data_IF_604859777666
#
_entry.id   IF_604859777666
#
_cell.length_a   1.000
_cell.length_b   1.000
_cell.length_c   1.000
_cell.angle_alpha   90.00
_cell.angle_beta   90.00
_cell.angle_gamma   90.00
#
_symmetry.space_group_name_H-M   'P 1'
#
loop_
_entity.id
_entity.type
_entity.pdbx_description
1 polymer ?
#
# COMPACT_ATOMS: atom_id res chain seq x y z
N UNK A 1 33.00 -20.02 -27.56
CA UNK A 1 31.71 -20.81 -27.93
C UNK A 1 31.22 -21.51 -26.79
N UNK A 2 30.28 -21.10 -25.78
CA UNK A 2 29.80 -21.12 -24.40
C UNK A 2 29.03 -22.17 -24.66
N UNK A 3 29.14 -23.72 -24.20
CA UNK A 3 27.37 -24.44 -24.72
C UNK A 3 26.84 -23.87 -23.32
N UNK A 4 25.64 -23.35 -23.59
CA UNK A 4 24.52 -23.24 -22.13
C UNK A 4 23.99 -24.30 -22.38
N UNK A 5 23.66 -24.97 -21.01
CA UNK A 5 23.58 -26.29 -21.11
C UNK A 5 21.43 -26.32 -21.62
N UNK A 6 21.16 -27.23 -22.49
CA UNK A 6 19.65 -27.57 -22.54
C UNK A 6 18.52 -27.19 -21.25
N UNK A 7 19.83 -27.58 -20.55
CA UNK A 7 18.76 -28.42 -18.84
C UNK A 7 18.49 -27.09 -18.28
N UNK A 8 19.12 -25.90 -18.50
CA UNK A 8 18.64 -24.67 -17.98
C UNK A 8 17.28 -24.40 -18.01
N UNK A 9 17.04 -24.25 -19.79
CA UNK A 9 15.55 -23.73 -20.40
C UNK A 9 14.85 -24.58 -19.81
N UNK A 10 14.77 -26.11 -19.81
CA UNK A 10 13.94 -27.42 -19.35
C UNK A 10 13.33 -26.65 -18.20
N UNK A 11 14.59 -26.75 -17.45
CA UNK A 11 13.76 -26.38 -15.58
C UNK A 11 13.50 -24.67 -15.35
N UNK A 12 13.75 -24.20 -16.27
CA UNK A 12 12.62 -22.96 -16.52
C UNK A 12 11.16 -23.01 -17.44
N UNK A 13 10.99 -23.71 -18.15
CA UNK A 13 10.00 -24.15 -18.61
C UNK A 13 8.80 -25.44 -18.06
N UNK A 14 9.45 -25.67 -17.09
CA UNK A 14 8.71 -26.96 -15.90
C UNK A 14 8.23 -26.34 -14.98
N UNK A 15 9.05 -24.99 -14.75
CA UNK A 15 8.56 -24.30 -13.36
C UNK A 15 7.39 -23.01 -13.65
N UNK A 16 7.69 -22.61 -15.20
CA UNK A 16 6.38 -22.08 -15.98
C UNK A 16 4.86 -22.88 -15.40
N UNK A 17 5.22 -24.30 -16.03
CA UNK A 17 4.00 -25.24 -16.27
C UNK A 17 3.68 -25.85 -14.93
N UNK A 18 4.31 -25.52 -13.75
CA UNK A 18 4.09 -25.82 -12.76
C UNK A 18 2.95 -24.71 -12.13
N UNK A 19 3.60 -23.58 -12.15
CA UNK A 19 2.77 -22.82 -11.77
C UNK A 19 1.19 -22.47 -12.57
N UNK A 20 0.97 -22.55 -13.65
CA UNK A 20 0.47 -22.54 -14.63
C UNK A 20 -1.05 -23.36 -13.87
N UNK A 21 -0.96 -24.51 -13.31
CA UNK A 21 -1.94 -25.38 -12.81
C UNK A 21 -2.39 -24.98 -11.28
N UNK A 22 -1.83 -23.97 -10.53
CA UNK A 22 -2.37 -23.87 -9.20
C UNK A 22 -3.56 -22.60 -9.29
N UNK A 23 -4.80 -22.81 -8.45
CA UNK A 23 -5.35 -22.15 -8.66
C UNK A 23 -5.06 -20.69 -7.73
N UNK A 24 -5.11 -19.56 -8.64
CA UNK A 24 -5.06 -18.19 -7.88
C UNK A 24 -5.92 -18.11 -6.86
N UNK A 25 -4.75 -17.20 -5.95
CA UNK A 25 -5.93 -16.86 -5.01
C UNK A 25 -6.25 -15.26 -5.20
N UNK A 26 -8.23 -15.47 -5.39
CA UNK A 26 -8.72 -13.39 -6.55
C UNK A 26 -9.21 -13.02 -5.20
N UNK A 27 -8.47 -12.10 -5.23
CA UNK A 27 -8.68 -10.87 -4.28
C UNK A 27 -8.93 -9.54 -4.81
N UNK A 28 -10.19 -8.79 -4.47
CA UNK A 28 -10.15 -7.76 -4.66
C UNK A 28 -9.53 -6.30 -3.98
N UNK A 29 -8.76 -5.37 -4.34
CA UNK A 29 -8.21 -4.25 -3.53
C UNK A 29 -9.13 -3.19 -3.58
N UNK A 30 -9.95 -2.68 -2.33
CA UNK A 30 -11.05 -2.14 -2.29
C UNK A 30 -10.19 -0.54 -2.20
N UNK A 31 -9.77 0.02 -3.39
CA UNK A 31 -9.34 1.00 -3.16
C UNK A 31 -9.85 2.13 -4.87
N UNK A 32 -9.94 2.85 -4.61
CA UNK A 32 -9.91 4.40 -5.99
C UNK A 32 -8.85 4.76 -6.46
N UNK A 33 -7.96 4.44 -5.39
CA UNK A 33 -6.91 5.26 -5.65
C UNK A 33 -5.58 4.29 -6.87
N UNK A 34 -5.59 4.87 -8.18
CA UNK A 34 -4.85 3.87 -9.23
C UNK A 34 -3.61 3.89 -8.83
N UNK A 35 -2.73 4.90 -8.17
CA UNK A 35 -1.00 4.69 -7.50
C UNK A 35 -1.29 3.72 -6.27
N UNK A 36 -1.98 3.15 -5.71
CA UNK A 36 -2.21 2.40 -4.38
C UNK A 36 -1.89 1.36 -4.93
N UNK A 37 -3.28 0.68 -5.83
CA UNK A 37 -3.48 -0.79 -7.15
C UNK A 37 -1.65 -0.65 -7.67
N UNK A 38 -1.07 0.26 -8.19
CA UNK A 38 -0.21 -0.07 -8.71
C UNK A 38 0.91 -0.48 -8.15
N UNK A 39 1.30 0.22 -6.55
CA UNK A 39 1.92 0.08 -6.14
C UNK A 39 2.19 -1.60 -5.14
N UNK A 40 0.26 -1.77 -4.84
CA UNK A 40 0.26 -3.28 -4.20
C UNK A 40 0.70 -4.44 -5.83
N UNK A 41 0.05 -3.77 -6.62
CA UNK A 41 0.34 -4.89 -7.66
C UNK A 41 1.61 -5.11 -7.85
N UNK A 42 2.65 -4.20 -7.96
CA UNK A 42 3.86 -4.96 -8.02
C UNK A 42 4.72 -5.46 -7.01
N UNK A 43 4.10 -5.23 -5.55
CA UNK A 43 4.42 -6.11 -4.41
C UNK A 43 4.31 -7.71 -4.46
N UNK A 44 2.51 -7.66 -4.25
CA UNK A 44 1.51 -8.99 -4.34
C UNK A 44 2.98 -9.99 -4.72
N UNK A 45 2.68 -11.13 -4.50
CA UNK A 45 3.13 -12.43 -5.54
C UNK A 45 2.48 -13.02 -6.21
N UNK A 46 3.13 -13.40 -7.59
CA UNK A 46 2.18 -14.01 -8.66
C UNK A 46 1.00 -14.81 -8.60
N UNK A 47 0.99 -15.82 -6.92
CA UNK A 47 -0.54 -16.86 -6.71
C UNK A 47 -1.68 -15.76 -6.38
N UNK A 48 -1.50 -14.61 -6.28
CA UNK A 48 -2.23 -13.40 -5.77
C UNK A 48 -2.98 -12.86 -7.00
N UNK A 49 -3.83 -13.24 -7.53
CA UNK A 49 -4.43 -11.97 -8.68
C UNK A 49 -5.49 -11.30 -8.11
N UNK A 50 -5.19 -9.95 -7.97
CA UNK A 50 -5.38 -8.78 -7.22
C UNK A 50 -6.83 -7.94 -8.45
N UNK A 51 -8.22 -8.00 -8.05
CA UNK A 51 -8.62 -7.66 -8.58
C UNK A 51 -8.80 -5.59 -8.09
N UNK A 52 -9.26 -5.35 -9.75
CA UNK A 52 -9.07 -3.66 -8.61
C UNK A 52 -11.18 -3.74 -8.71
N UNK A 53 -11.46 -2.27 -8.09
CA UNK A 53 -12.85 -2.51 -7.59
C UNK A 53 -13.85 -2.61 -9.12
N UNK A 54 -13.03 -1.92 -10.32
CA UNK A 54 -13.73 -2.05 -12.03
C UNK A 54 -13.91 -3.23 -12.05
N UNK A 55 -13.33 -4.28 -11.60
CA UNK A 55 -13.39 -5.68 -12.09
C UNK A 55 -14.60 -6.55 -11.33
N UNK A 56 -14.63 -5.80 -10.51
CA UNK A 56 -16.15 -5.87 -9.68
C UNK A 56 -17.25 -5.32 -9.84
N UNK A 57 -18.62 -5.53 -9.57
CA UNK A 57 -19.82 -4.82 -9.80
C UNK A 57 -19.95 -3.34 -8.45
N UNK A 58 -18.62 -3.12 -7.79
CA UNK A 58 -18.55 -1.89 -7.26
C UNK A 58 -18.12 -0.78 -7.65
N UNK A 59 -18.72 0.17 -7.85
CA UNK A 59 -18.73 1.31 -8.56
C UNK A 59 -18.67 2.58 -7.57
N UNK A 60 -19.07 2.33 -6.42
CA UNK A 60 -19.66 3.29 -5.43
C UNK A 60 -18.32 3.98 -5.05
N UNK A 61 -18.50 5.30 -4.19
CA UNK A 61 -17.54 5.86 -3.93
C UNK A 61 -17.34 5.16 -2.13
N UNK A 62 -16.16 4.95 -2.00
CA UNK A 62 -15.71 3.75 -0.84
C UNK A 62 -16.14 4.96 0.55
N UNK A 63 -17.00 4.31 1.36
CA UNK A 63 -17.35 4.96 2.65
C UNK A 63 -15.42 5.49 3.59
N UNK A 64 -15.52 6.56 4.01
CA UNK A 64 -14.39 6.67 5.12
C UNK A 64 -15.06 7.98 6.11
N UNK A 65 -15.85 7.02 7.57
CA UNK A 65 -16.20 8.33 8.29
C UNK A 65 -15.98 7.97 9.11
N UNK A 66 -14.83 6.88 9.46
CA UNK A 66 -13.90 6.18 10.71
C UNK A 66 -13.16 7.47 11.03
N UNK A 67 -12.74 7.47 12.38
CA UNK A 67 -12.02 8.22 13.05
C UNK A 67 -10.59 7.92 13.03
N UNK A 68 -10.03 6.43 12.09
CA UNK A 68 -8.89 5.76 12.92
C UNK A 68 -8.22 4.95 11.15
N UNK A 69 -7.19 4.84 11.29
CA UNK A 69 -7.04 3.73 9.99
C UNK A 69 -7.46 2.71 9.69
N UNK A 70 -7.64 2.02 10.80
CA UNK A 70 -8.61 0.69 10.85
C UNK A 70 -9.68 0.60 10.75
N UNK A 71 -10.45 1.91 10.83
CA UNK A 71 -11.94 1.73 11.07
C UNK A 71 -12.07 2.03 9.90
N UNK A 72 -11.65 3.19 9.43
CA UNK A 72 -11.90 3.36 7.69
C UNK A 72 -11.32 1.87 6.54
N UNK A 73 -10.25 1.53 6.81
CA UNK A 73 -10.15 0.24 5.94
C UNK A 73 -10.89 -0.83 6.61
N UNK A 74 -11.80 -1.52 7.62
CA UNK A 74 -12.50 -2.05 8.15
C UNK A 74 -13.65 -1.71 6.94
N UNK A 75 -14.01 -0.21 7.09
CA UNK A 75 -15.70 -0.15 6.57
C UNK A 75 -15.17 0.03 4.81
N UNK A 76 -14.67 0.04 3.97
CA UNK A 76 -14.33 0.02 3.12
C UNK A 76 -14.25 -1.56 3.07
N UNK A 77 -13.56 -2.43 3.34
CA UNK A 77 -13.46 -3.33 2.94
C UNK A 77 -15.08 -3.94 3.32
N UNK A 78 -15.64 -4.26 4.48
CA UNK A 78 -16.61 -4.23 4.74
C UNK A 78 -17.94 -4.33 3.16
N UNK A 79 -17.98 -2.85 2.83
CA UNK A 79 -19.03 -2.14 2.08
C UNK A 79 -18.41 -2.74 0.68
N UNK A 80 -17.71 -3.10 0.03
CA UNK A 80 -17.18 -4.16 -0.99
C UNK A 80 -17.55 -5.55 -0.77
N UNK A 81 -17.45 -6.47 0.61
CA UNK A 81 -17.52 -7.36 0.56
C UNK A 81 -19.20 -7.94 0.31
N UNK A 82 -20.27 -6.66 1.23
CA UNK A 82 -21.58 -6.58 1.13
C UNK A 82 -22.05 -6.55 -0.25
N UNK A 83 -21.51 -6.01 -0.94
CA UNK A 83 -21.76 -5.64 -2.09
C UNK A 83 -21.74 -6.97 -3.48
N UNK A 84 -20.52 -6.94 -3.34
CA UNK A 84 -19.90 -8.08 -4.11
C UNK A 84 -20.17 -9.43 -4.05
N UNK A 85 -20.16 -10.00 -2.61
CA UNK A 85 -19.68 -11.21 -2.22
C UNK A 85 -18.14 -11.64 -2.82
N UNK A 86 -17.37 -10.65 -3.18
CA UNK A 86 -16.00 -10.86 -3.24
C UNK A 86 -15.22 -10.83 -2.07
N UNK A 87 -14.21 -12.10 -2.22
CA UNK A 87 -12.35 -11.36 -0.85
C UNK A 87 -12.20 -10.26 -0.86
N UNK A 88 -12.05 -9.59 -0.05
CA UNK A 88 -11.61 -8.34 -0.69
C UNK A 88 -10.77 -7.83 0.65
N UNK A 89 -9.81 -6.84 0.56
CA UNK A 89 -9.05 -5.95 1.57
C UNK A 89 -8.83 -4.78 1.29
N UNK A 90 -8.96 -3.29 1.71
CA UNK A 90 -8.60 -1.98 2.03
C UNK A 90 -7.47 -1.98 2.86
N UNK A 91 -7.25 -0.73 2.52
CA UNK A 91 -5.86 0.15 3.12
C UNK A 91 -6.74 1.57 3.41
N UNK A 92 -5.61 1.55 4.86
CA UNK A 92 -6.16 3.28 5.18
C UNK A 92 -4.83 3.24 5.54
N UNK A 93 -3.96 4.82 4.97
CA UNK A 93 -3.06 5.33 5.46
C UNK A 93 -2.95 6.73 5.88
N UNK A 94 -2.49 6.59 7.23
CA UNK A 94 -1.69 8.12 7.50
C UNK A 94 -0.07 8.40 7.22
N UNK A 95 0.25 9.72 7.58
CA UNK A 95 1.52 10.13 8.08
C UNK A 95 1.15 11.07 9.25
N UNK A 96 1.88 10.55 10.06
CA UNK A 96 2.12 10.92 11.79
C UNK A 96 3.48 11.27 11.78
N UNK A 97 3.15 12.86 12.33
CA UNK A 97 4.48 13.86 12.44
C UNK A 97 4.38 14.32 13.79
N UNK A 98 5.45 13.69 14.58
CA UNK A 98 5.66 13.93 16.33
C UNK A 98 5.72 15.48 16.41
N UNK A 99 6.37 16.21 15.91
CA UNK A 99 6.16 17.75 15.85
C UNK A 99 4.73 18.01 15.80
N UNK A 100 3.61 17.14 15.69
CA UNK A 100 2.24 18.11 15.01
C UNK A 100 1.14 17.10 15.89
N UNK A 101 1.63 16.06 16.64
CA UNK A 101 1.08 15.46 18.16
C UNK A 101 -0.02 14.46 17.06
N UNK A 102 0.78 14.03 15.68
CA UNK A 102 0.62 12.69 15.15
C UNK A 102 -0.42 13.21 13.69
N UNK A 103 -0.31 14.64 13.29
CA UNK A 103 -1.23 15.14 12.23
C UNK A 103 -0.10 15.06 10.83
N UNK A 104 -0.78 14.56 9.93
CA UNK A 104 -1.81 14.48 9.60
C UNK A 104 -3.38 13.47 10.11
N UNK A 105 -2.00 12.46 10.09
CA UNK A 105 -2.59 11.01 10.97
C UNK A 105 -3.91 10.35 9.51
N UNK A 106 -5.25 10.46 10.46
CA UNK A 106 -6.21 9.74 9.39
C UNK A 106 -6.67 10.92 8.42
N UNK A 107 -6.43 12.12 8.39
CA UNK A 107 -6.32 13.49 7.85
C UNK A 107 -5.75 13.29 6.14
N UNK A 108 -4.63 12.70 6.04
CA UNK A 108 -3.90 12.19 5.33
C UNK A 108 -4.40 13.39 3.86
N UNK A 109 -4.91 12.74 3.39
CA UNK A 109 -5.51 13.06 1.98
C UNK A 109 -6.30 14.29 2.08
N UNK A 110 -6.88 14.56 3.20
CA UNK A 110 -7.80 15.66 2.84
C UNK A 110 -7.18 17.10 4.15
N UNK A 111 -6.02 16.24 4.40
CA UNK A 111 -5.18 17.93 5.34
C UNK A 111 -5.19 19.46 5.10
N UNK A 112 -5.11 19.73 3.80
CA UNK A 112 -5.50 21.19 3.44
C UNK A 112 -6.88 21.26 2.87
N UNK A 113 -7.77 20.26 3.03
CA UNK A 113 -8.90 20.38 2.56
C UNK A 113 -9.11 19.25 1.55
N UNK A 114 -11.13 19.04 1.17
CA UNK A 114 -11.27 18.17 0.79
C UNK A 114 -11.13 18.00 -0.65
N UNK A 115 -10.26 18.87 -1.29
CA UNK A 115 -9.86 18.23 -3.09
C UNK A 115 -8.78 17.54 -2.89
N UNK A 116 -8.31 16.79 -1.69
CA UNK A 116 -7.50 16.08 -1.65
C UNK A 116 -6.05 16.51 -2.88
N UNK A 117 -5.80 17.90 -2.40
CA UNK A 117 -4.82 18.20 -3.43
C UNK A 117 -3.58 17.74 -2.57
N UNK A 118 -2.88 16.95 -2.77
CA UNK A 118 -1.27 16.72 -2.57
C UNK A 118 -0.08 17.91 -2.84
N UNK A 119 -0.31 18.90 -3.22
CA UNK A 119 0.62 19.81 -3.36
C UNK A 119 0.23 20.73 -2.27
N UNK A 120 -1.15 20.86 -2.09
CA UNK A 120 -1.62 22.03 -1.03
C UNK A 120 -1.36 21.27 0.45
N UNK A 121 -1.70 20.06 0.58
CA UNK A 121 -1.39 19.34 1.52
C UNK A 121 0.30 19.05 1.96
N UNK A 122 0.89 18.90 1.27
CA UNK A 122 2.60 19.11 1.39
C UNK A 122 2.88 20.35 1.35
N UNK A 123 2.31 21.54 1.17
CA UNK A 123 2.70 22.78 1.68
C UNK A 123 2.36 23.54 3.00
N UNK A 124 1.29 22.82 3.56
CA UNK A 124 0.68 23.05 4.85
C UNK A 124 1.51 22.08 5.52
N UNK A 125 1.87 20.88 5.74
CA UNK A 125 2.52 19.99 6.51
C UNK A 125 3.85 20.99 6.54
N UNK A 126 4.42 21.30 5.54
CA UNK A 126 5.63 22.49 5.50
C UNK A 126 5.57 23.34 6.64
N UNK A 127 4.61 24.09 6.11
CA UNK A 127 4.02 25.28 6.91
C UNK A 127 3.98 25.03 8.18
N UNK A 128 3.61 24.11 8.73
CA UNK A 128 3.18 23.91 10.03
C UNK A 128 4.27 23.24 10.90
N UNK A 129 5.74 22.93 10.13
CA UNK A 129 6.94 22.13 10.52
C UNK A 129 7.72 23.08 10.96
N UNK A 130 7.22 25.05 10.40
CA UNK A 130 8.35 26.16 9.93
C UNK A 130 9.09 26.32 11.86
N UNK A 131 9.98 26.45 11.93
CA UNK A 131 10.54 26.91 13.28
C UNK A 131 10.50 25.96 13.77
N UNK A 132 9.91 23.80 13.42
CA UNK A 132 10.03 22.98 14.53
C UNK A 132 11.35 22.58 14.30
N UNK A 133 12.44 21.65 14.92
CA UNK A 133 13.67 20.96 14.83
C UNK A 133 13.14 19.40 14.82
N UNK A 134 12.05 19.13 15.14
CA UNK A 134 11.87 17.63 15.12
C UNK A 134 10.71 17.97 13.91
N UNK A 135 11.35 16.77 13.35
CA UNK A 135 11.23 16.31 11.79
C UNK A 135 10.63 14.92 11.66
N UNK A 136 10.37 14.35 12.61
CA UNK A 136 10.54 12.86 12.95
C UNK A 136 8.61 12.59 12.06
N UNK A 137 8.60 11.31 11.94
CA UNK A 137 7.10 11.46 10.93
C UNK A 137 7.38 9.78 10.75
N UNK A 138 6.37 8.88 10.44
CA UNK A 138 6.24 8.03 10.40
C UNK A 138 4.86 7.61 9.54
N UNK A 139 5.12 7.00 8.57
CA UNK A 139 3.98 6.50 7.38
C UNK A 139 3.67 5.28 7.74
N UNK A 140 2.27 5.05 8.05
CA UNK A 140 1.64 3.84 8.93
C UNK A 140 0.19 3.70 7.58
N UNK A 141 0.02 2.18 7.22
CA UNK A 141 -0.97 1.75 6.48
C UNK A 141 -1.57 0.85 7.67
N UNK A 142 -2.63 0.36 7.08
CA UNK A 142 -3.80 -0.45 7.95
C UNK A 142 -4.17 -0.92 6.66
N UNK A 143 -4.03 -2.51 6.56
CA UNK A 143 -4.72 -3.51 5.36
C UNK A 143 -6.25 -4.42 6.55
N UNK A 144 -7.10 -4.09 5.98
CA UNK A 144 -8.45 -4.86 6.80
C UNK A 144 -8.33 -5.93 5.63
N UNK A 145 -8.70 -6.98 5.56
CA UNK A 145 -8.90 -8.51 4.57
C UNK A 145 -9.70 -8.96 5.31
N UNK A 146 -11.35 -9.15 4.64
CA UNK A 146 -12.20 -9.96 4.65
C UNK A 146 -12.30 -11.22 3.60
N UNK A 147 -11.76 -12.36 4.13
CA UNK A 147 -11.75 -13.62 3.65
C UNK A 147 -12.88 -14.42 4.03
N UNK A 148 -13.25 -15.34 3.36
CA UNK A 148 -14.54 -16.29 3.13
C UNK A 148 -15.62 -16.17 4.73
N UNK A 149 -15.65 -14.21 4.98
CA UNK A 149 -16.22 -13.75 6.01
C UNK A 149 -15.62 -13.51 6.81
N UNK A 150 -14.35 -13.84 7.50
CA UNK A 150 -13.62 -13.53 8.34
C UNK A 150 -13.27 -12.06 8.61
N UNK A 151 -12.59 -11.37 9.20
CA UNK A 151 -11.84 -10.32 9.20
C UNK A 151 -10.50 -10.29 9.90
N UNK A 152 -9.69 -9.97 8.89
CA UNK A 152 -8.24 -10.18 8.85
C UNK A 152 -7.25 -8.20 9.47
N UNK A 153 -6.76 -8.45 9.98
CA UNK A 153 -5.57 -6.96 10.21
C UNK A 153 -4.52 -6.93 9.49
N UNK A 154 -3.69 -6.42 8.70
CA UNK A 154 -2.20 -6.18 8.76
C UNK A 154 -1.75 -4.59 8.94
N UNK A 155 -0.94 -4.36 9.34
CA UNK A 155 -0.39 -3.32 9.95
C UNK A 155 1.37 -3.16 9.20
N UNK A 156 1.43 -2.12 7.78
CA UNK A 156 2.59 -1.16 7.80
C UNK A 156 3.07 -0.39 8.49
N UNK A 157 4.40 -0.14 8.58
CA UNK A 157 5.23 0.77 9.12
C UNK A 157 6.37 1.46 8.53
N UNK A 158 6.74 2.36 8.19
CA UNK A 158 7.75 3.46 7.78
C UNK A 158 8.25 4.32 8.80
N UNK A 159 9.36 4.66 9.33
CA UNK A 159 9.39 5.82 10.30
C UNK A 159 10.80 5.94 9.29
N UNK A 160 11.06 7.49 9.40
CA UNK A 160 11.28 8.59 8.66
C UNK A 160 11.37 10.36 9.03
N UNK A 161 11.58 10.99 8.42
CA UNK A 161 11.64 12.46 8.64
C UNK A 161 11.00 13.43 7.11
N UNK A 162 10.61 14.45 7.58
CA UNK A 162 9.84 15.46 6.86
C UNK A 162 11.27 16.57 6.28
N UNK A 163 11.17 16.28 5.16
CA UNK A 163 12.44 17.45 4.52
C UNK A 163 12.29 18.72 4.50
N UNK A 164 13.18 19.97 4.70
CA UNK A 164 12.90 21.20 4.53
C UNK A 164 11.92 21.61 3.89
N UNK A 165 11.99 20.96 2.09
CA UNK A 165 11.26 20.96 0.91
C UNK A 165 11.09 20.12 0.17
N UNK A 166 10.20 20.19 -0.90
CA UNK A 166 9.88 19.31 -1.62
C UNK A 166 10.94 18.72 -2.68
N UNK A 167 11.55 17.13 -2.39
CA UNK A 167 12.48 17.02 -3.88
C UNK A 167 11.97 15.62 -4.60
N UNK A 168 12.57 15.69 -5.85
CA UNK A 168 11.99 14.73 -6.78
C UNK A 168 10.56 14.95 -7.67
N UNK A 169 10.51 14.04 -7.65
CA UNK A 169 9.33 14.31 -8.70
C UNK A 169 8.43 12.97 -8.86
N UNK A 170 8.93 11.90 -8.62
CA UNK A 170 8.22 10.52 -8.54
C UNK A 170 7.20 10.37 -7.39
N UNK A 171 6.73 9.16 -7.39
CA UNK A 171 5.72 8.99 -6.16
C UNK A 171 4.32 9.66 -6.55
N UNK A 172 3.30 9.78 -5.10
CA UNK A 172 2.80 10.34 -4.99
C UNK A 172 2.58 11.17 -3.62
N UNK A 173 1.29 11.80 -3.26
CA UNK A 173 1.07 12.22 -1.74
C UNK A 173 2.11 12.96 -0.78
N UNK A 174 2.62 12.62 0.05
CA UNK A 174 3.74 13.32 0.64
C UNK A 174 5.18 12.61 0.45
N UNK A 175 5.60 11.67 -1.37
CA UNK A 175 6.80 10.98 -1.42
C UNK A 175 7.94 12.49 -1.33
N UNK A 176 7.39 13.50 -1.92
CA UNK A 176 8.74 14.15 -2.28
C UNK A 176 9.30 15.10 -0.83
N UNK A 177 8.29 14.63 0.71
CA UNK A 177 8.43 15.75 1.44
C UNK A 177 9.26 14.40 2.62
N UNK A 178 9.06 13.01 2.56
CA UNK A 178 9.26 12.23 3.38
C UNK A 178 11.01 11.19 2.93
N UNK A 179 11.58 11.46 3.44
CA UNK A 179 13.58 10.91 3.85
C UNK A 179 12.53 9.99 4.99
N UNK A 180 13.27 8.38 3.73
CA UNK A 180 12.84 7.32 5.43
C UNK A 180 14.05 6.92 5.38
N UNK A 181 14.01 6.02 7.00
CA UNK A 181 14.94 6.33 8.19
C UNK A 181 16.48 5.06 6.94
N UNK A 182 17.05 5.99 7.49
CA UNK A 182 18.40 5.13 6.58
C UNK A 182 18.94 5.81 5.10
N UNK A 183 18.12 6.81 5.28
CA UNK A 183 18.51 7.21 3.56
C UNK A 183 18.47 8.84 3.92
N UNK A 184 19.15 9.45 3.04
CA UNK A 184 19.05 11.28 2.60
C UNK A 184 18.47 11.51 1.23
N UNK A 185 17.79 11.15 0.57
CA UNK A 185 16.49 11.24 -0.32
C UNK A 185 15.52 10.46 -0.17
N UNK A 186 14.58 11.53 -0.76
CA UNK A 186 12.98 11.74 -0.73
C UNK A 186 12.25 10.27 -1.33
N UNK A 187 11.12 9.69 -0.72
CA UNK A 187 10.90 8.65 -1.65
C UNK A 187 10.69 8.61 -3.37
N UNK A 188 10.50 10.50 -3.47
CA UNK A 188 10.16 11.09 -4.49
C UNK A 188 11.75 10.52 -5.33
N UNK A 189 12.81 11.03 -5.03
CA UNK A 189 14.01 10.70 -5.47
C UNK A 189 14.63 9.39 -5.30
N UNK A 190 14.07 8.35 -4.52
CA UNK A 190 14.89 7.26 -4.57
C UNK A 190 14.38 6.12 -5.65
N UNK A 191 12.84 6.57 -6.05
CA UNK A 191 11.61 5.72 -7.02
C UNK A 191 11.28 4.58 -6.78
N UNK A 192 10.55 4.17 -7.28
CA UNK A 192 9.43 3.13 -7.09
C UNK A 192 9.92 1.48 -6.81
N UNK A 193 10.99 1.59 -7.42
CA UNK A 193 11.42 0.16 -6.56
C UNK A 193 12.18 -0.13 -5.12
N UNK A 194 12.60 1.49 -4.88
CA UNK A 194 13.07 1.43 -3.31
C UNK A 194 11.88 1.29 -2.24
N UNK A 195 10.59 2.26 -2.94
CA UNK A 195 9.51 2.39 -2.30
C UNK A 195 9.21 0.75 -1.95
N UNK A 196 8.94 -0.06 -3.49
CA UNK A 196 8.11 -0.83 -3.08
C UNK A 196 8.86 -2.24 -2.11
N UNK A 197 9.93 -2.08 -2.02
CA UNK A 197 10.41 -3.21 -1.34
C UNK A 197 11.03 -2.86 0.45
N UNK A 198 10.55 -1.03 0.60
CA UNK A 198 11.16 -0.65 2.28
C UNK A 198 9.94 0.02 2.51
N UNK A 199 8.49 0.30 1.90
CA UNK A 199 7.44 1.15 2.64
C UNK A 199 6.87 0.21 3.20
N UNK A 200 5.64 1.41 4.06
CA UNK A 200 4.30 1.11 4.72
C UNK A 200 3.53 -0.02 4.18
N UNK A 201 3.25 0.34 2.96
CA UNK A 201 2.49 -0.47 2.15
C UNK A 201 3.17 -1.91 1.55
N UNK A 202 4.34 -1.61 1.83
CA UNK A 202 5.02 -3.16 1.26
C UNK A 202 5.30 -3.89 2.54
N UNK A 203 5.35 -3.73 3.51
CA UNK A 203 5.18 -4.41 4.94
C UNK A 203 3.95 -5.05 4.97
N UNK A 204 2.81 -4.09 5.06
CA UNK A 204 1.56 -4.82 4.60
C UNK A 204 1.49 -5.56 3.78
N UNK A 205 1.88 -5.66 2.49
CA UNK A 205 1.81 -6.66 1.36
C UNK A 205 2.93 -8.13 1.56
N UNK A 206 3.65 -7.67 2.68
CA UNK A 206 4.27 -9.02 3.00
C UNK A 206 3.34 -10.21 3.76
N UNK A 207 3.29 -9.29 5.04
CA UNK A 207 2.29 -9.76 6.06
C UNK A 207 1.26 -10.33 5.54
N UNK A 208 -0.17 -9.89 4.40
CA UNK A 208 -0.58 -10.55 3.70
C UNK A 208 -0.93 -11.77 3.16
N UNK A 209 0.67 -11.51 2.09
CA UNK A 209 0.88 -12.67 1.55
C UNK A 209 1.68 -14.34 2.82
N UNK A 210 1.91 -13.59 3.48
CA UNK A 210 2.41 -14.34 4.44
C UNK A 210 1.53 -14.91 5.42
N UNK A 211 0.30 -14.42 5.07
CA UNK A 211 -1.12 -14.89 5.99
C UNK A 211 -1.74 -16.16 4.95
N UNK A 212 -1.48 -15.79 3.49
CA UNK A 212 -2.18 -16.98 2.56
C UNK A 212 -1.41 -18.11 2.46
N UNK A 213 -0.26 -17.83 2.57
CA UNK A 213 1.48 -18.92 2.38
C UNK A 213 0.96 -19.74 4.26
N UNK A 214 0.39 -19.16 4.89
CA UNK A 214 1.04 -19.98 6.47
C UNK A 214 -0.71 -20.69 6.74
N UNK A 215 -1.62 -19.98 5.83
CA UNK A 215 -2.81 -20.86 5.84
C UNK A 215 -3.26 -22.30 5.22
N UNK A 216 -1.87 -22.20 3.76
CA UNK A 216 -1.83 -23.42 2.61
C UNK A 216 -2.51 -23.07 1.46
N UNK A 217 -3.57 -21.92 1.85
CA UNK A 217 -3.89 -21.63 0.55
C UNK A 217 -3.50 -21.45 -0.49
N UNK A 218 -3.59 -22.31 -1.78
CA UNK A 218 -2.84 -22.21 -3.23
C UNK A 218 -1.88 -23.05 -2.91
N UNK A 219 -1.53 -24.21 -2.47
CA UNK A 219 -0.99 -25.80 -2.60
C UNK A 219 -2.39 -26.51 -2.53
N UNK A 220 -3.45 -26.09 -2.99
CA UNK A 220 -3.74 -27.36 -3.83
C UNK A 220 -3.95 -27.35 -5.30
#
# INVERSE_FOLDING_TARGET
MRHEKASDIWAESEKSAAISGMKKIRLCFATNNLHKLEEVRAILPEEIELLSLQETDCREELPENQRSLEGNALEKATFVYQKTATDCFADDTGLEVEALDGEPGVDTAHYAGPERDAQKNMALLLKNLEGKPNRNACFRTVFCLIWQGETYSFEGRIEGEIAAEAKGSGGFGYDPVFIPRGYSQTFAELGPEVKNRLSHRAEACRQLAAFFKTAGIGKM
#
